data_IF_034953305475
#
_entry.id   IF_034953305475
#
_cell.length_a   1.000
_cell.length_b   1.000
_cell.length_c   1.000
_cell.angle_alpha   90.00
_cell.angle_beta   90.00
_cell.angle_gamma   90.00
#
_symmetry.space_group_name_H-M   'P 1'
#
loop_
_entity.id
_entity.type
_entity.pdbx_description
1 polymer ?
#
# COMPACT_ATOMS: atom_id res chain seq x y z
N UNK A 1 -14.80 -20.96 14.66
CA UNK A 1 -14.31 -20.17 13.23
C UNK A 1 -13.39 -19.50 12.91
N UNK A 2 -12.61 -20.14 11.90
CA UNK A 2 -11.53 -19.42 11.05
C UNK A 2 -11.30 -18.00 10.62
N UNK A 3 -9.99 -17.93 11.02
CA UNK A 3 -9.85 -16.02 10.81
C UNK A 3 -8.30 -16.04 9.99
N UNK A 4 -8.73 -14.76 8.80
CA UNK A 4 -8.04 -15.03 7.38
C UNK A 4 -7.89 -13.56 7.46
N UNK A 5 -6.10 -13.35 7.16
CA UNK A 5 -5.97 -11.78 6.94
C UNK A 5 -6.74 -11.45 5.57
N UNK A 6 -7.02 -10.25 5.62
CA UNK A 6 -7.07 -9.18 4.66
C UNK A 6 -6.14 -7.84 3.93
N UNK A 7 -5.64 -7.78 3.42
CA UNK A 7 -4.80 -6.65 3.10
C UNK A 7 -4.80 -5.42 3.91
N UNK A 8 -3.85 -4.81 3.47
CA UNK A 8 -4.35 -3.52 4.29
C UNK A 8 -5.21 -2.24 3.43
N UNK A 9 -5.27 -2.24 2.15
CA UNK A 9 -5.88 -1.86 1.26
C UNK A 9 -7.30 -1.92 2.04
N UNK A 10 -7.85 -3.60 1.68
CA UNK A 10 -8.97 -3.82 1.61
C UNK A 10 -9.65 -3.08 3.26
N UNK A 11 -9.00 -3.46 4.32
CA UNK A 11 -9.01 -3.03 6.22
C UNK A 11 -9.04 -1.63 5.75
N UNK A 12 -8.60 -0.54 5.14
CA UNK A 12 -8.60 0.84 5.06
C UNK A 12 -9.56 1.05 4.46
N UNK A 13 -10.08 0.59 3.00
CA UNK A 13 -11.26 0.88 2.60
C UNK A 13 -12.52 0.71 2.82
N UNK A 14 -12.40 -0.75 3.72
CA UNK A 14 -13.84 -1.06 4.87
C UNK A 14 -13.67 -0.19 5.75
N UNK A 15 -12.81 0.82 6.69
CA UNK A 15 -12.66 1.52 7.75
C UNK A 15 -13.08 3.06 7.35
N UNK A 16 -12.89 3.23 6.14
CA UNK A 16 -13.02 4.90 5.49
C UNK A 16 -14.70 4.70 5.25
N UNK A 17 -15.22 3.81 4.66
CA UNK A 17 -16.78 4.00 4.27
C UNK A 17 -17.69 3.37 5.62
N UNK A 18 -17.05 2.37 6.16
CA UNK A 18 -18.12 1.84 7.40
C UNK A 18 -17.91 3.11 9.34
N UNK A 19 -16.62 3.62 9.07
CA UNK A 19 -16.24 4.44 10.61
C UNK A 19 -17.86 5.86 10.33
N UNK A 20 -17.44 6.71 9.07
CA UNK A 20 -18.32 8.21 9.52
C UNK A 20 -19.62 7.24 9.99
N UNK A 21 -20.27 6.27 9.59
CA UNK A 21 -21.56 5.58 9.45
C UNK A 21 -21.81 5.41 11.12
N UNK A 22 -20.99 4.80 12.16
CA UNK A 22 -20.83 4.21 13.04
C UNK A 22 -20.93 5.89 13.91
N UNK A 23 -20.56 6.56 13.55
CA UNK A 23 -19.56 7.86 14.31
C UNK A 23 -20.08 9.02 13.90
N UNK A 24 -21.61 9.00 13.52
CA UNK A 24 -22.59 10.57 13.13
C UNK A 24 -21.27 11.24 12.30
N UNK A 25 -20.30 11.20 11.11
CA UNK A 25 -19.75 12.03 10.59
C UNK A 25 -18.85 12.18 11.16
N UNK A 26 -18.56 12.19 12.85
CA UNK A 26 -17.58 12.57 13.95
C UNK A 26 -16.20 12.20 13.55
N UNK A 27 -16.35 10.71 12.84
CA UNK A 27 -14.57 9.88 12.91
C UNK A 27 -14.51 9.70 10.63
N UNK A 28 -13.55 10.25 10.31
CA UNK A 28 -12.97 9.95 9.17
C UNK A 28 -11.64 9.70 8.84
N UNK A 29 -11.66 8.64 7.81
CA UNK A 29 -10.19 8.09 7.66
C UNK A 29 -10.32 8.30 5.90
N UNK A 30 -9.48 9.10 5.48
CA UNK A 30 -8.73 9.26 3.99
C UNK A 30 -9.06 8.05 3.41
N UNK A 31 -9.49 7.88 2.61
CA UNK A 31 -10.31 7.23 1.20
C UNK A 31 -9.29 6.72 0.49
N UNK A 32 -7.97 8.23 -0.32
CA UNK A 32 -7.11 8.09 -1.38
C UNK A 32 -6.05 7.35 -0.65
N UNK A 33 -6.55 5.97 -1.45
CA UNK A 33 -5.88 4.20 -1.77
C UNK A 33 -5.88 3.76 -2.71
N UNK A 34 -4.77 3.50 -3.59
CA UNK A 34 -4.57 3.13 -4.14
C UNK A 34 -3.41 1.80 -4.39
N UNK A 35 -4.15 0.17 -4.73
CA UNK A 35 -3.72 -0.71 -5.05
C UNK A 35 -2.76 -1.29 -6.21
N UNK A 36 -1.18 -1.03 -6.36
CA UNK A 36 -0.65 -0.89 -7.38
C UNK A 36 -0.35 -3.04 -7.76
N UNK A 37 -1.26 -3.37 -8.74
CA UNK A 37 -0.47 -5.07 -9.08
C UNK A 37 0.28 -4.78 -10.22
N UNK A 38 0.82 -6.31 -10.76
CA UNK A 38 2.04 -6.37 -12.17
C UNK A 38 1.10 -5.60 -13.30
N UNK A 39 -0.11 -5.46 -13.30
CA UNK A 39 -1.05 -5.39 -14.33
C UNK A 39 -1.39 -3.94 -14.49
N UNK A 40 -1.19 -3.01 -13.52
CA UNK A 40 -1.49 -1.82 -13.21
C UNK A 40 -0.91 -0.50 -13.79
N UNK A 41 -1.67 0.13 -14.69
CA UNK A 41 -0.55 0.63 -15.43
C UNK A 41 -0.87 2.29 -14.78
N UNK A 42 0.82 2.53 -13.98
CA UNK A 42 0.89 3.43 -12.88
C UNK A 42 0.45 5.09 -13.41
N UNK A 43 0.72 5.34 -15.19
CA UNK A 43 1.06 6.33 -15.61
C UNK A 43 -0.82 6.71 -15.94
N UNK A 44 -1.53 5.80 -16.40
CA UNK A 44 -3.07 5.84 -16.39
C UNK A 44 -3.70 6.47 -14.89
N UNK A 45 -3.41 5.40 -13.87
CA UNK A 45 -3.89 5.29 -12.88
C UNK A 45 -3.58 6.96 -12.19
N UNK A 46 -2.30 7.55 -12.30
CA UNK A 46 -2.36 9.21 -12.17
C UNK A 46 -2.95 10.02 -12.98
N UNK A 47 -3.46 9.81 -13.72
CA UNK A 47 -4.92 10.24 -14.88
C UNK A 47 -5.92 10.26 -13.78
N UNK A 48 -6.26 9.10 -13.21
CA UNK A 48 -7.83 8.83 -12.82
C UNK A 48 -7.86 9.42 -11.43
N UNK A 49 -6.41 9.55 -10.76
CA UNK A 49 -6.23 10.16 -9.51
C UNK A 49 -5.22 11.24 -9.23
N UNK A 50 -5.39 11.74 -9.42
CA UNK A 50 -4.72 13.21 -9.72
C UNK A 50 -4.01 13.76 -8.47
N UNK A 51 -4.54 13.40 -7.06
CA UNK A 51 -3.50 13.15 -5.74
C UNK A 51 -2.15 12.81 -5.98
N UNK A 52 -2.09 11.77 -6.71
CA UNK A 52 -0.87 10.75 -6.87
C UNK A 52 0.14 11.77 -7.35
N UNK A 53 -0.19 12.61 -8.00
CA UNK A 53 1.11 14.03 -8.66
C UNK A 53 1.13 14.95 -7.71
N UNK A 54 0.42 15.33 -6.55
CA UNK A 54 0.04 16.48 -6.25
C UNK A 54 0.18 16.77 -4.71
N UNK A 55 0.56 15.12 -3.82
CA UNK A 55 0.39 15.18 -2.76
C UNK A 55 2.51 14.34 -2.21
N UNK A 56 2.37 14.31 -1.57
CA UNK A 56 3.90 13.60 -1.16
C UNK A 56 2.86 12.12 -0.60
N UNK A 57 3.51 11.42 -0.94
CA UNK A 57 3.66 9.52 -1.09
C UNK A 57 4.10 8.97 -0.12
N UNK A 58 3.60 7.69 0.40
CA UNK A 58 4.28 6.58 1.40
C UNK A 58 3.58 5.50 0.40
N UNK A 59 4.91 4.42 -0.08
CA UNK A 59 4.64 3.17 -0.70
C UNK A 59 5.05 2.16 0.44
N UNK A 60 4.07 1.02 0.23
CA UNK A 60 4.61 -0.30 0.69
C UNK A 60 3.85 -1.37 0.26
N UNK A 61 4.89 -2.53 0.14
CA UNK A 61 4.18 -3.75 -0.33
C UNK A 61 3.20 -3.92 1.26
N UNK A 62 2.09 -4.50 0.23
CA UNK A 62 1.01 -4.97 0.88
C UNK A 62 0.49 -6.20 0.31
N UNK A 63 1.56 -7.08 1.43
CA UNK A 63 0.98 -8.54 0.94
C UNK A 63 1.52 -9.95 2.31
N UNK A 64 0.96 -9.16 3.22
CA UNK A 64 0.02 -9.31 4.29
C UNK A 64 1.74 -10.03 5.68
N UNK A 65 2.13 -8.92 5.12
CA UNK A 65 3.74 -8.90 6.39
C UNK A 65 4.10 -7.44 7.28
N UNK A 66 4.65 -7.60 7.98
CA UNK A 66 5.04 -6.87 9.19
C UNK A 66 6.28 -6.57 8.87
N UNK A 67 6.49 -5.10 9.76
CA UNK A 67 8.13 -4.90 9.87
C UNK A 67 8.49 -4.46 8.43
N UNK A 68 8.19 -3.82 7.23
CA UNK A 68 8.39 -2.97 6.24
C UNK A 68 9.43 -2.35 6.40
N UNK A 69 9.10 -1.40 7.42
CA UNK A 69 10.60 -0.17 7.95
C UNK A 69 12.13 -1.14 7.92
N UNK A 70 11.39 -2.00 8.62
CA UNK A 70 12.93 -2.72 9.14
C UNK A 70 13.66 -3.36 7.57
N UNK A 71 12.45 -3.85 7.13
CA UNK A 71 13.30 -4.73 6.17
C UNK A 71 13.35 -3.52 4.63
N UNK A 72 13.11 -2.15 4.68
CA UNK A 72 13.83 -1.17 3.59
C UNK A 72 12.62 -1.43 2.68
N UNK A 73 11.31 -1.71 3.29
CA UNK A 73 10.18 -1.91 2.19
C UNK A 73 9.08 -1.33 2.19
N UNK A 74 9.97 0.38 2.98
CA UNK A 74 8.88 1.44 3.34
C UNK A 74 9.74 2.90 2.47
N UNK A 75 8.79 3.10 1.62
CA UNK A 75 9.20 4.50 0.74
C UNK A 75 8.49 5.63 1.57
N UNK A 76 8.49 6.57 1.98
CA UNK A 76 8.01 7.77 3.01
C UNK A 76 8.52 8.91 2.12
N UNK A 77 7.35 10.34 2.07
CA UNK A 77 7.69 11.48 1.60
C UNK A 77 7.99 11.28 -0.15
N UNK A 78 7.90 10.54 -0.83
CA UNK A 78 7.95 10.72 -1.99
C UNK A 78 7.40 11.67 -3.19
N UNK A 79 7.73 11.91 -4.31
CA UNK A 79 6.64 12.76 -5.43
C UNK A 79 6.31 11.25 -5.99
N UNK A 80 5.55 11.65 -6.73
CA UNK A 80 4.69 10.37 -7.76
C UNK A 80 6.17 10.05 -8.76
N UNK A 81 7.13 10.12 -9.23
CA UNK A 81 8.36 9.99 -10.12
C UNK A 81 8.92 8.70 -9.33
N UNK A 82 9.32 9.62 -8.17
CA UNK A 82 10.00 8.31 -7.36
C UNK A 82 9.31 7.02 -6.24
N UNK A 83 7.89 7.72 -6.58
CA UNK A 83 7.09 6.13 -6.37
C UNK A 83 7.42 5.56 -6.90
N UNK A 84 6.86 5.66 -7.99
CA UNK A 84 6.59 4.56 -9.59
C UNK A 84 8.13 3.86 -9.63
N UNK A 85 9.10 4.79 -9.80
CA UNK A 85 10.76 4.22 -9.69
C UNK A 85 10.79 2.98 -8.63
N UNK A 86 10.19 3.65 -7.53
CA UNK A 86 10.51 2.45 -6.22
C UNK A 86 9.64 1.34 -6.88
N UNK A 87 8.61 1.37 -7.33
CA UNK A 87 7.73 0.31 -7.29
C UNK A 87 8.54 -0.12 -8.71
N UNK A 88 8.73 0.56 -9.71
CA UNK A 88 9.56 -0.48 -10.99
C UNK A 88 10.52 -1.40 -10.51
N UNK A 89 11.36 -0.96 -9.75
CA UNK A 89 12.77 -1.74 -9.26
C UNK A 89 12.47 -2.87 -8.26
N UNK A 90 11.07 -2.97 -7.83
CA UNK A 90 10.65 -3.82 -6.64
C UNK A 90 9.40 -5.20 -6.98
N UNK A 91 8.95 -3.99 -8.26
CA UNK A 91 8.08 -4.96 -8.92
C UNK A 91 8.34 -6.67 -9.19
N UNK A 92 7.78 -7.71 -9.24
CA UNK A 92 7.96 -9.06 -9.62
C UNK A 92 9.22 -9.39 -9.20
N UNK A 93 10.12 -8.68 -7.98
CA UNK A 93 11.20 -9.15 -7.71
C UNK A 93 10.72 -10.08 -6.49
N UNK A 94 12.02 -11.34 -5.85
CA UNK A 94 12.10 -11.84 -4.92
C UNK A 94 12.84 -10.76 -4.39
N UNK A 95 12.27 -11.09 -2.63
CA UNK A 95 12.94 -10.25 -1.58
C UNK A 95 13.23 -11.82 -0.07
N UNK A 96 14.09 -11.10 0.09
CA UNK A 96 13.73 -12.08 2.13
C UNK A 96 13.67 -10.84 3.01
N UNK A 97 13.08 -11.39 3.66
CA UNK A 97 12.40 -10.11 4.30
C UNK A 97 12.56 -10.90 6.25
N UNK A 98 12.97 -10.33 7.06
CA UNK A 98 13.06 -11.23 8.53
C UNK A 98 11.57 -10.64 9.30
N UNK A 99 11.35 -11.44 9.63
CA UNK A 99 9.96 -11.22 10.67
C UNK A 99 10.05 -11.54 12.07
N UNK A 100 9.22 -12.26 13.12
CA UNK A 100 9.80 -11.84 14.26
C UNK A 100 10.11 -13.67 14.39
N UNK A 101 9.30 -14.74 13.26
CA UNK A 101 9.46 -16.00 13.93
C UNK A 101 10.30 -16.56 12.58
N UNK A 102 11.27 -15.75 12.15
CA UNK A 102 12.41 -15.83 11.57
C UNK A 102 12.49 -15.65 10.13
N UNK A 103 13.32 -15.75 8.58
CA UNK A 103 12.84 -15.31 7.73
C UNK A 103 12.22 -15.93 6.64
N UNK A 104 11.64 -14.86 5.82
CA UNK A 104 10.67 -15.68 4.95
C UNK A 104 11.04 -15.04 3.64
N UNK A 105 10.91 -15.64 2.50
CA UNK A 105 11.14 -15.36 0.71
C UNK A 105 10.12 -15.61 0.25
N UNK A 106 10.00 -14.50 -0.52
CA UNK A 106 8.95 -13.90 -1.30
C UNK A 106 8.66 -13.23 -2.65
N UNK A 107 7.88 -13.02 -3.58
CA UNK A 107 7.92 -11.74 -4.45
C UNK A 107 6.74 -10.95 -4.21
N UNK A 108 7.35 -9.54 -4.22
CA UNK A 108 6.73 -8.48 -4.37
C UNK A 108 5.59 -8.53 -5.78
N UNK A 109 4.77 -8.06 -5.81
CA UNK A 109 3.77 -8.41 -6.73
C UNK A 109 2.63 -7.16 -6.35
N UNK A 110 2.40 -6.90 -4.95
CA UNK A 110 1.14 -5.61 -4.80
C UNK A 110 2.05 -4.73 -3.90
N UNK A 111 1.45 -3.43 -4.19
CA UNK A 111 2.00 -2.31 -3.35
C UNK A 111 1.18 -1.57 -3.07
N UNK A 112 1.19 -0.60 -1.71
CA UNK A 112 0.05 -0.09 -1.67
C UNK A 112 0.43 1.45 -1.68
N UNK A 113 -0.06 2.24 -2.14
CA UNK A 113 0.12 4.07 -2.24
C UNK A 113 -0.80 4.94 -1.66
N UNK A 114 -0.51 5.95 -0.51
CA UNK A 114 -1.27 6.89 0.01
C UNK A 114 -0.86 7.77 0.10
N UNK A 115 -1.48 8.82 0.75
CA UNK A 115 -0.64 10.47 1.04
C UNK A 115 0.13 9.89 2.40
#
# INVERSE_FOLDING_TARGET
MAQKGIREYDAKRLLAKAVPQYSDGKLRFDDRLVLVSPETDLAALAEEEPWLKQEKLVVKPDQLFGKRGKNKLLLVNADFDKAKAWIDERMNKQVTIEQTTGEATGTLTHFLVEP
#
